data_IF_336562093394
#
_entry.id   IF_336562093394
#
_cell.length_a   1.000
_cell.length_b   1.000
_cell.length_c   1.000
_cell.angle_alpha   90.00
_cell.angle_beta   90.00
_cell.angle_gamma   90.00
#
_symmetry.space_group_name_H-M   'P 1'
#
loop_
_entity.id
_entity.type
_entity.pdbx_description
1 polymer ?
#
# COMPACT_ATOMS: atom_id res chain seq x y z
N UNK A 1 -11.10 20.64 -1.39
CA UNK A 1 -10.11 20.55 -2.67
C UNK A 1 -10.90 20.50 -3.85
N UNK A 2 -11.47 19.87 -4.24
CA UNK A 2 -12.49 19.70 -5.58
C UNK A 2 -13.09 20.99 -6.08
N UNK A 3 -13.32 21.83 -4.93
CA UNK A 3 -14.05 23.11 -5.44
C UNK A 3 -13.15 24.40 -6.41
N UNK A 4 -11.60 24.11 -6.24
CA UNK A 4 -10.76 24.89 -6.87
C UNK A 4 -10.47 25.12 -8.59
N UNK A 5 -11.13 23.64 -8.90
CA UNK A 5 -10.62 22.78 -9.79
C UNK A 5 -11.62 22.55 -11.15
N UNK A 6 -13.43 23.02 -10.54
CA UNK A 6 -14.36 22.67 -11.42
C UNK A 6 -15.00 23.73 -11.46
N UNK A 7 -15.37 24.27 -12.48
CA UNK A 7 -15.89 25.10 -12.96
C UNK A 7 -16.96 25.34 -12.52
N UNK A 8 -18.15 26.76 -12.90
CA UNK A 8 -19.41 26.51 -12.39
C UNK A 8 -20.28 26.03 -13.46
N UNK A 9 -20.13 25.84 -14.61
CA UNK A 9 -20.50 24.78 -15.56
C UNK A 9 -21.01 23.43 -15.65
N UNK A 10 -20.39 23.51 -14.00
CA UNK A 10 -20.30 21.36 -14.01
C UNK A 10 -20.87 21.48 -12.40
N UNK A 11 -22.05 21.13 -12.76
CA UNK A 11 -22.89 20.46 -10.64
C UNK A 11 -21.68 19.34 -10.51
N UNK A 12 -21.59 19.28 -9.54
CA UNK A 12 -20.90 18.12 -8.22
C UNK A 12 -21.83 17.77 -7.80
N UNK A 13 -22.53 16.35 -8.12
CA UNK A 13 -22.77 15.66 -6.85
C UNK A 13 -22.40 14.78 -6.15
N UNK A 14 -22.05 14.34 -4.67
CA UNK A 14 -21.70 13.75 -3.84
C UNK A 14 -22.45 12.95 -3.34
N UNK A 15 -22.60 11.33 -3.30
CA UNK A 15 -23.54 10.45 -2.75
C UNK A 15 -22.14 9.41 -1.97
N UNK A 16 -22.49 9.51 -1.00
CA UNK A 16 -21.71 8.58 -0.38
C UNK A 16 -22.26 7.88 0.97
N UNK A 17 -22.61 6.43 0.63
CA UNK A 17 -23.47 5.53 1.59
C UNK A 17 -22.35 4.60 1.93
N UNK A 18 -21.34 5.32 3.26
CA UNK A 18 -20.82 4.36 3.80
C UNK A 18 -20.17 4.93 5.12
N UNK A 19 -20.58 4.29 6.41
CA UNK A 19 -20.35 5.48 7.77
C UNK A 19 -18.50 4.63 8.38
N UNK A 20 -18.93 3.04 8.15
CA UNK A 20 -17.47 2.46 9.19
C UNK A 20 -16.45 1.43 8.49
N UNK A 21 -16.27 1.56 6.98
CA UNK A 21 -15.25 0.89 6.42
C UNK A 21 -14.04 1.62 6.28
N UNK A 22 -13.23 1.48 6.29
CA UNK A 22 -11.75 1.59 6.29
C UNK A 22 -10.94 1.09 5.11
N UNK A 23 -10.27 1.64 4.44
CA UNK A 23 -8.97 0.88 3.21
C UNK A 23 -7.37 1.42 3.92
N UNK A 24 -6.84 0.42 3.37
CA UNK A 24 -5.37 0.73 3.79
C UNK A 24 -4.41 1.31 3.30
N UNK A 25 -4.54 2.34 2.67
CA UNK A 25 -3.83 3.17 1.83
C UNK A 25 -2.85 4.55 2.49
N UNK A 26 -2.72 5.18 1.13
CA UNK A 26 -2.10 6.38 1.69
C UNK A 26 -3.14 7.40 1.13
N UNK A 27 -3.56 8.41 2.22
CA UNK A 27 -4.22 9.69 1.91
C UNK A 27 -3.93 10.32 0.38
N UNK A 28 -2.53 10.91 0.22
CA UNK A 28 -1.87 11.69 -0.96
C UNK A 28 -2.54 10.73 -2.54
N UNK A 29 -2.35 9.57 -2.07
CA UNK A 29 -2.46 8.64 -3.02
C UNK A 29 -4.04 8.81 -3.97
N UNK A 30 -4.88 8.71 -2.49
CA UNK A 30 -6.34 8.48 -2.78
C UNK A 30 -6.73 9.66 -3.32
N UNK A 31 -6.47 11.09 -2.74
CA UNK A 31 -6.26 11.83 -3.34
C UNK A 31 -5.97 12.32 -4.81
N UNK A 32 -4.39 11.75 -5.29
CA UNK A 32 -4.35 11.68 -6.55
C UNK A 32 -5.30 11.15 -7.38
N UNK A 33 -5.69 10.08 -7.31
CA UNK A 33 -6.89 9.52 -8.19
C UNK A 33 -8.02 10.26 -8.33
N UNK A 34 -8.49 10.87 -6.85
CA UNK A 34 -9.65 11.88 -7.33
C UNK A 34 -9.41 13.62 -8.19
N UNK A 35 -8.22 13.99 -7.79
CA UNK A 35 -7.82 14.65 -8.61
C UNK A 35 -7.61 14.43 -10.09
N UNK A 36 -6.80 13.10 -10.73
CA UNK A 36 -6.94 12.95 -12.00
C UNK A 36 -8.53 12.54 -12.93
N UNK A 37 -9.32 11.71 -11.85
CA UNK A 37 -10.13 11.58 -12.53
C UNK A 37 -11.19 12.73 -12.36
N UNK A 38 -11.43 13.40 -11.49
CA UNK A 38 -11.88 14.88 -11.54
C UNK A 38 -11.33 15.47 -12.61
N UNK A 39 -9.82 15.88 -13.08
CA UNK A 39 -9.40 17.00 -14.07
C UNK A 39 -9.62 16.44 -15.20
N UNK A 40 -10.21 15.13 -15.30
CA UNK A 40 -10.73 14.54 -17.06
C UNK A 40 -12.30 14.28 -16.93
N UNK A 41 -13.34 14.36 -16.15
CA UNK A 41 -14.71 14.71 -16.17
C UNK A 41 -14.54 15.89 -16.35
N UNK A 42 -14.20 17.81 -15.91
CA UNK A 42 -13.95 18.21 -16.18
C UNK A 42 -13.45 18.63 -17.88
N UNK A 43 -12.58 18.34 -17.96
CA UNK A 43 -11.92 18.65 -19.57
C UNK A 43 -12.95 18.03 -20.26
N UNK A 44 -13.43 16.63 -19.95
CA UNK A 44 -14.53 16.51 -21.11
C UNK A 44 -15.55 17.23 -21.00
N UNK A 45 -16.49 17.94 -20.07
CA UNK A 45 -17.64 18.81 -19.70
C UNK A 45 -17.21 19.76 -20.36
N UNK A 46 -16.24 20.81 -20.90
CA UNK A 46 -15.61 22.13 -20.60
C UNK A 46 -16.46 22.65 -21.76
N UNK A 47 -17.22 22.41 -22.56
CA UNK A 47 -18.01 23.16 -23.54
C UNK A 47 -19.52 23.38 -22.96
N UNK A 48 -19.98 22.24 -22.48
CA UNK A 48 -21.66 22.45 -22.56
C UNK A 48 -21.65 22.13 -21.24
N UNK A 49 -20.71 21.90 -20.43
CA UNK A 49 -21.14 21.70 -19.25
C UNK A 49 -21.31 20.11 -18.97
N UNK A 50 -21.92 20.41 -17.41
CA UNK A 50 -22.46 18.89 -17.06
C UNK A 50 -22.88 18.30 -15.19
N UNK A 51 -22.73 17.59 -15.37
CA UNK A 51 -22.74 16.57 -14.01
C UNK A 51 -21.74 15.61 -13.61
N UNK A 52 -20.59 16.21 -12.30
CA UNK A 52 -19.65 15.26 -12.04
C UNK A 52 -20.41 14.48 -10.89
N UNK A 53 -20.08 13.45 -10.65
CA UNK A 53 -21.05 12.60 -9.41
C UNK A 53 -19.55 11.49 -8.77
N UNK A 54 -19.70 11.55 -7.50
CA UNK A 54 -18.72 10.86 -6.56
C UNK A 54 -19.02 10.35 -5.91
N UNK A 55 -19.10 8.89 -6.00
CA UNK A 55 -20.26 8.21 -5.05
C UNK A 55 -19.19 6.82 -4.20
N UNK A 56 -19.78 6.81 -2.96
CA UNK A 56 -18.55 5.91 -2.34
C UNK A 56 -20.29 4.95 -1.28
N UNK A 57 -19.45 3.78 -1.89
CA UNK A 57 -20.34 3.01 -1.70
C UNK A 57 -19.95 1.57 -0.77
N UNK A 58 -20.38 0.23 -0.44
CA UNK A 58 -20.04 -1.02 -0.20
C UNK A 58 -20.04 -2.50 -1.16
N UNK A 59 -19.55 -2.51 -1.58
CA UNK A 59 -19.69 -3.85 -2.53
C UNK A 59 -19.36 -5.24 -1.57
N UNK A 60 -20.09 -6.59 -1.83
CA UNK A 60 -19.23 -7.69 -1.48
C UNK A 60 -19.23 -8.75 -2.75
N UNK A 61 -17.53 -9.26 -3.09
CA UNK A 61 -18.00 -10.13 -4.04
C UNK A 61 -18.20 -11.91 -3.14
N UNK A 62 -19.07 -12.17 -3.79
CA UNK A 62 -19.11 -13.64 -3.42
C UNK A 62 -18.44 -14.44 -4.38
N UNK A 63 -18.10 -15.66 -3.49
CA UNK A 63 -17.85 -16.98 -4.51
C UNK A 63 -18.57 -17.42 -5.36
N UNK A 64 -17.86 -17.52 -6.84
CA UNK A 64 -18.67 -17.99 -7.91
C UNK A 64 -19.07 -16.86 -8.28
N UNK A 65 -19.47 -15.43 -8.31
CA UNK A 65 -19.80 -14.36 -8.68
C UNK A 65 -18.04 -13.73 -9.79
N UNK A 66 -18.35 -13.36 -11.47
CA UNK A 66 -17.56 -13.05 -11.96
C UNK A 66 -17.49 -11.92 -11.51
N UNK A 67 -16.10 -11.83 -11.09
CA UNK A 67 -15.34 -10.60 -10.02
C UNK A 67 -14.60 -10.17 -11.16
N UNK A 68 -14.35 -8.31 -11.12
CA UNK A 68 -13.59 -8.07 -12.24
C UNK A 68 -11.84 -8.59 -11.93
N UNK A 69 -11.77 -9.16 -13.53
CA UNK A 69 -10.05 -9.72 -13.17
C UNK A 69 -9.21 -8.61 -11.81
N UNK A 70 -8.75 -9.65 -11.65
CA UNK A 70 -7.87 -9.48 -10.06
C UNK A 70 -8.43 -9.00 -9.01
N UNK A 71 -9.80 -9.55 -9.00
CA UNK A 71 -10.38 -9.25 -7.63
C UNK A 71 -10.67 -10.46 -6.77
N UNK A 72 -10.44 -10.83 -5.72
CA UNK A 72 -10.78 -12.09 -4.93
C UNK A 72 -12.44 -11.97 -3.93
N UNK A 73 -12.33 -12.42 -3.48
CA UNK A 73 -13.76 -12.81 -3.19
C UNK A 73 -13.67 -11.93 -1.99
N UNK A 74 -14.73 -11.13 -1.11
CA UNK A 74 -13.86 -10.28 -0.27
C UNK A 74 -15.65 -8.93 -0.16
N UNK A 75 -15.31 -8.34 0.64
CA UNK A 75 -15.64 -6.80 0.63
C UNK A 75 -14.60 -5.71 0.35
N UNK A 76 -15.25 -4.63 -0.31
CA UNK A 76 -14.79 -3.27 -1.11
C UNK A 76 -15.47 -2.09 -0.65
N UNK A 77 -14.63 -1.51 -0.60
CA UNK A 77 -15.09 0.08 -0.82
C UNK A 77 -14.95 0.53 -2.23
N UNK A 78 -16.36 0.88 -2.47
CA UNK A 78 -16.80 1.45 -4.15
C UNK A 78 -16.83 2.72 -4.54
N UNK A 79 -15.56 3.07 -4.93
CA UNK A 79 -15.73 4.77 -5.36
C UNK A 79 -15.44 4.76 -6.86
N UNK A 80 -16.80 5.40 -6.94
CA UNK A 80 -17.58 5.55 -8.62
C UNK A 80 -16.96 6.78 -8.93
N UNK A 81 -16.35 7.50 -10.03
CA UNK A 81 -16.61 8.97 -10.77
C UNK A 81 -17.24 8.65 -12.01
N UNK A 82 -18.45 9.23 -11.78
CA UNK A 82 -18.85 9.45 -13.02
C UNK A 82 -19.65 11.02 -13.93
N UNK A 83 -19.23 11.19 -15.21
CA UNK A 83 -19.57 12.52 -15.79
C UNK A 83 -20.51 12.13 -16.72
N UNK A 84 -21.61 13.66 -16.81
CA UNK A 84 -22.16 13.14 -17.72
C UNK A 84 -21.70 14.01 -19.31
N UNK A 85 -20.08 13.60 -19.61
CA UNK A 85 -19.32 14.33 -20.87
C UNK A 85 -19.73 13.52 -22.20
N UNK A 86 -18.99 13.42 -22.92
CA UNK A 86 -19.52 13.00 -24.36
C UNK A 86 -19.13 11.36 -24.42
N UNK A 87 -18.96 10.99 -23.43
CA UNK A 87 -17.88 9.45 -22.82
C UNK A 87 -16.97 9.01 -23.68
N UNK A 88 -16.35 8.01 -23.82
CA UNK A 88 -15.33 7.30 -24.62
C UNK A 88 -16.09 5.87 -25.55
N UNK A 89 -15.43 6.06 -26.48
CA UNK A 89 -15.50 4.91 -27.49
C UNK A 89 -14.89 3.79 -26.85
N UNK A 90 -16.16 2.66 -27.13
CA UNK A 90 -15.26 1.09 -26.72
C UNK A 90 -14.27 0.21 -26.98
N UNK A 91 -14.07 1.10 -28.41
CA UNK A 91 -12.91 0.15 -28.79
C UNK A 91 -11.31 1.13 -28.38
N UNK A 92 -11.70 2.00 -27.70
CA UNK A 92 -10.68 2.80 -27.19
C UNK A 92 -10.51 2.49 -25.66
N UNK A 93 -11.68 2.29 -24.55
CA UNK A 93 -11.37 1.70 -23.49
C UNK A 93 -10.24 0.78 -22.87
N UNK A 94 -9.94 0.08 -23.78
CA UNK A 94 -9.24 -0.94 -23.31
C UNK A 94 -7.99 -0.70 -22.98
N UNK A 95 -7.66 0.54 -23.97
CA UNK A 95 -6.49 1.47 -24.28
C UNK A 95 -6.17 2.77 -22.77
N UNK A 96 -6.74 3.27 -23.00
CA UNK A 96 -6.95 4.38 -21.76
C UNK A 96 -6.13 4.67 -20.54
N UNK A 97 -5.73 3.03 -19.97
CA UNK A 97 -4.81 3.21 -19.08
C UNK A 97 -3.45 3.06 -19.51
N UNK A 98 -3.16 2.89 -20.81
CA UNK A 98 -1.51 3.11 -21.49
C UNK A 98 -0.97 4.26 -21.02
N UNK A 99 0.22 3.96 -20.61
CA UNK A 99 0.96 5.57 -20.51
C UNK A 99 1.20 6.17 -21.51
N UNK A 100 0.83 7.47 -21.94
CA UNK A 100 1.09 8.80 -22.77
C UNK A 100 -0.38 8.76 -23.64
N UNK A 101 -0.86 6.98 -23.48
CA UNK A 101 -2.05 7.57 -24.40
C UNK A 101 -2.84 8.30 -23.90
N UNK A 102 -3.22 9.23 -25.31
CA UNK A 102 -4.76 10.28 -24.79
C UNK A 102 -5.17 10.38 -26.58
N UNK A 103 -6.48 10.94 -26.58
CA UNK A 103 -7.38 11.27 -27.33
C UNK A 103 -7.18 12.77 -27.73
N UNK A 104 -6.29 13.70 -26.33
CA UNK A 104 -6.93 15.06 -26.55
C UNK A 104 -5.97 15.95 -27.71
N UNK A 105 -5.98 16.62 -28.22
CA UNK A 105 -4.94 17.41 -29.17
C UNK A 105 -3.72 17.59 -28.23
N UNK A 106 -2.76 18.03 -28.95
CA UNK A 106 -1.07 17.77 -28.96
C UNK A 106 -1.21 19.22 -28.08
N UNK A 107 -0.88 18.76 -26.58
CA UNK A 107 -0.50 19.88 -25.43
C UNK A 107 -2.06 19.92 -24.36
N UNK A 108 -3.06 19.46 -24.63
CA UNK A 108 -4.37 19.73 -23.65
C UNK A 108 -4.20 18.25 -22.68
N UNK A 109 -3.07 17.62 -22.87
CA UNK A 109 -2.39 16.62 -21.65
C UNK A 109 -1.59 15.54 -22.17
N UNK A 110 -1.14 15.29 -20.80
CA UNK A 110 0.13 14.14 -20.89
C UNK A 110 -0.01 13.24 -21.13
N UNK A 111 -1.21 12.14 -21.34
CA UNK A 111 -1.96 11.02 -20.96
C UNK A 111 -0.78 10.24 -20.01
N UNK A 112 -0.81 10.42 -18.81
CA UNK A 112 -0.52 9.93 -17.53
C UNK A 112 -1.48 9.98 -16.53
N UNK A 113 -2.73 10.82 -16.86
CA UNK A 113 -3.33 11.04 -15.74
C UNK A 113 -4.05 9.45 -15.30
N UNK A 114 -5.02 8.64 -15.83
CA UNK A 114 -5.03 7.51 -16.15
C UNK A 114 -4.04 6.55 -15.74
N UNK A 115 -3.18 6.07 -16.34
CA UNK A 115 -2.08 5.11 -16.21
C UNK A 115 -1.70 5.53 -14.60
N UNK A 116 -1.64 6.63 -14.01
CA UNK A 116 -1.27 6.92 -12.87
C UNK A 116 -2.22 6.58 -11.70
N UNK A 117 -3.61 6.41 -12.46
CA UNK A 117 -4.71 6.12 -11.69
C UNK A 117 -4.60 4.69 -10.87
N UNK A 118 -4.59 3.84 -12.52
CA UNK A 118 -4.41 2.35 -12.43
C UNK A 118 -2.87 1.86 -11.74
N UNK A 119 -2.06 2.77 -11.89
CA UNK A 119 -1.06 2.12 -10.97
C UNK A 119 -1.11 2.22 -8.90
N UNK A 120 -1.57 3.61 -8.89
CA UNK A 120 -2.30 3.81 -7.75
C UNK A 120 -3.34 2.19 -7.27
N UNK A 121 -4.21 2.35 -7.91
CA UNK A 121 -5.68 1.27 -7.71
C UNK A 121 -4.85 0.04 -6.93
N UNK A 122 -3.96 -0.63 -8.34
CA UNK A 122 -3.14 -1.77 -8.43
C UNK A 122 -2.35 -1.94 -7.04
N UNK A 123 -1.71 -0.92 -6.72
CA UNK A 123 -0.45 -0.61 -5.52
C UNK A 123 -1.64 -1.32 -4.30
N UNK A 124 -2.93 -0.35 -4.13
CA UNK A 124 -3.69 -1.10 -3.21
C UNK A 124 -4.21 -2.38 -3.17
N UNK A 125 -3.70 -3.37 -4.21
CA UNK A 125 -4.37 -4.34 -4.23
C UNK A 125 -6.19 -4.50 -4.66
N UNK A 126 -6.54 -2.86 -5.53
CA UNK A 126 -7.75 -2.85 -6.36
C UNK A 126 -8.21 -3.14 -7.21
N UNK A 127 -8.94 -2.81 -8.19
CA UNK A 127 -9.46 -2.87 -9.04
C UNK A 127 -10.11 -2.01 -9.79
N UNK A 128 -9.95 -1.59 -11.00
CA UNK A 128 -10.66 -0.14 -11.70
C UNK A 128 -11.37 -0.79 -13.31
N UNK A 129 -12.36 -0.57 -13.04
CA UNK A 129 -13.70 -1.00 -14.33
C UNK A 129 -14.19 0.67 -14.92
N UNK A 130 -14.46 0.44 -16.13
CA UNK A 130 -14.86 1.55 -17.00
C UNK A 130 -15.90 1.47 -17.65
N UNK A 131 -16.93 2.24 -17.65
CA UNK A 131 -18.23 1.71 -17.76
C UNK A 131 -18.41 3.11 -18.76
N UNK A 132 -18.68 3.40 -19.96
CA UNK A 132 -18.93 4.69 -21.14
C UNK A 132 -19.61 4.24 -22.36
N UNK A 133 -20.14 5.13 -22.51
CA UNK A 133 -20.86 4.96 -24.33
C UNK A 133 -20.73 6.58 -24.32
N UNK A 134 -20.46 6.90 -26.23
CA UNK A 134 -20.94 7.91 -26.66
C UNK A 134 -21.97 8.63 -26.27
N UNK A 135 -21.77 10.04 -25.97
CA UNK A 135 -22.87 10.59 -25.68
C UNK A 135 -23.56 10.74 -24.11
N UNK A 136 -23.27 9.05 -23.37
CA UNK A 136 -24.00 9.02 -22.39
C UNK A 136 -23.04 9.66 -21.11
N UNK A 137 -21.69 9.56 -21.61
CA UNK A 137 -21.13 9.51 -20.53
C UNK A 137 -20.22 8.49 -20.21
N UNK A 138 -19.38 9.25 -18.57
CA UNK A 138 -18.07 8.15 -18.62
C UNK A 138 -18.41 7.72 -17.04
N UNK A 139 -18.07 6.37 -16.50
CA UNK A 139 -18.32 6.00 -15.26
C UNK A 139 -17.02 5.07 -14.94
N UNK A 140 -16.13 5.73 -13.93
CA UNK A 140 -15.06 5.20 -13.66
C UNK A 140 -15.42 4.15 -12.25
N UNK A 141 -15.12 3.08 -12.28
CA UNK A 141 -15.75 2.12 -11.34
C UNK A 141 -14.26 1.97 -10.42
N UNK A 142 -13.80 2.01 -8.91
CA UNK A 142 -13.01 1.83 -8.36
C UNK A 142 -12.83 0.76 -7.10
N UNK A 143 -12.64 -0.14 -6.40
CA UNK A 143 -12.78 -0.93 -5.63
C UNK A 143 -11.45 -1.22 -5.44
N UNK A 144 -11.41 -1.18 -3.70
CA UNK A 144 -9.95 -0.97 -2.61
C UNK A 144 -10.97 -2.72 -1.81
N UNK A 145 -10.08 -2.73 -1.66
CA UNK A 145 -10.34 -4.31 -0.63
C UNK A 145 -11.24 -3.25 1.09
N UNK A 146 -12.18 -3.59 1.23
CA UNK A 146 -12.27 -3.07 2.74
C UNK A 146 -11.75 -3.65 3.70
N UNK A 147 -11.40 -3.05 4.61
CA UNK A 147 -11.23 -3.70 5.84
C UNK A 147 -11.94 -2.58 7.17
N UNK A 148 -12.53 -3.41 7.84
CA UNK A 148 -13.58 -3.03 8.99
C UNK A 148 -12.56 -2.15 9.83
N UNK A 149 -13.51 -0.74 9.87
CA UNK A 149 -12.44 0.01 11.33
C UNK A 149 -13.17 -0.64 12.62
N UNK A 150 -11.67 -0.59 12.62
CA UNK A 150 -11.79 -1.31 14.15
C UNK A 150 -12.48 -0.26 15.14
N UNK A 151 -14.02 -0.92 15.85
CA UNK A 151 -14.49 0.08 16.83
C UNK A 151 -13.24 0.16 17.83
N UNK A 152 -13.37 1.42 18.04
CA UNK A 152 -12.12 1.43 18.99
C UNK A 152 -12.55 1.09 20.64
N UNK A 153 -13.69 0.03 20.31
CA UNK A 153 -14.18 -0.91 21.43
C UNK A 153 -13.65 -2.23 20.65
N UNK A 154 -12.57 -3.28 21.22
CA UNK A 154 -11.99 -4.36 20.93
C UNK A 154 -11.16 -4.27 19.70
N UNK A 155 -10.25 -3.73 20.68
CA UNK A 155 -9.05 -4.77 20.43
C UNK A 155 -9.34 -6.00 21.06
N UNK A 156 -9.70 -6.80 19.38
CA UNK A 156 -9.39 -8.03 19.63
C UNK A 156 -7.96 -8.39 20.49
N UNK A 157 -7.90 -8.98 21.25
CA UNK A 157 -7.21 -9.72 21.67
C UNK A 157 -7.18 -11.14 20.97
N UNK A 158 -6.89 -10.58 19.50
CA UNK A 158 -6.22 -12.09 19.46
C UNK A 158 -4.64 -11.67 20.42
N UNK A 159 -4.04 -12.75 21.33
CA UNK A 159 -3.68 -12.43 22.12
C UNK A 159 -2.13 -12.62 21.32
N UNK A 160 -1.62 -11.21 20.59
CA UNK A 160 -0.64 -10.98 20.16
C UNK A 160 0.29 -11.74 20.95
N UNK A 161 1.08 -13.12 20.94
CA UNK A 161 2.00 -13.16 21.71
C UNK A 161 3.28 -12.31 22.33
N UNK A 162 2.74 -11.33 23.48
CA UNK A 162 3.47 -11.00 24.05
C UNK A 162 5.13 -11.11 24.08
N UNK A 163 6.33 -10.64 23.67
CA UNK A 163 7.58 -11.02 23.99
C UNK A 163 8.78 -10.00 25.14
N UNK A 164 9.70 -11.11 25.66
CA UNK A 164 10.20 -9.76 26.37
C UNK A 164 11.33 -9.63 25.94
N UNK A 165 12.25 -10.42 24.59
CA UNK A 165 12.79 -10.69 23.98
C UNK A 165 13.92 -9.11 23.36
N UNK A 166 14.87 -8.99 23.40
CA UNK A 166 15.57 -8.25 22.88
C UNK A 166 15.84 -7.67 21.11
N UNK A 167 15.43 -6.99 20.98
CA UNK A 167 15.04 -6.67 19.12
C UNK A 167 16.56 -5.50 19.04
N UNK A 168 17.64 -6.10 18.02
CA UNK A 168 18.25 -4.85 17.64
C UNK A 168 17.07 -4.13 15.92
N UNK A 169 16.73 -2.88 15.90
CA UNK A 169 16.18 -2.91 14.73
C UNK A 169 17.23 -1.41 13.89
N UNK A 170 17.14 -2.01 12.71
CA UNK A 170 18.22 -1.16 12.15
C UNK A 170 17.49 -0.51 10.60
N UNK A 171 17.36 0.51 10.64
CA UNK A 171 16.83 1.41 9.30
C UNK A 171 17.49 2.89 9.21
N UNK A 172 17.84 3.59 8.05
CA UNK A 172 18.14 4.71 7.99
C UNK A 172 17.45 6.13 7.65
N UNK A 173 15.61 5.54 7.55
CA UNK A 173 14.86 6.48 7.70
C UNK A 173 14.73 6.95 9.26
N UNK A 174 14.80 7.63 9.89
CA UNK A 174 14.32 8.11 11.53
C UNK A 174 12.71 8.13 11.62
N UNK A 175 11.71 8.25 10.52
CA UNK A 175 10.55 8.13 10.55
C UNK A 175 9.93 6.70 10.83
N UNK A 176 10.16 5.99 9.98
CA UNK A 176 10.18 4.47 9.61
C UNK A 176 11.31 3.62 11.05
N UNK A 177 11.73 3.93 11.59
CA UNK A 177 12.70 3.91 12.89
C UNK A 177 11.55 3.71 14.05
N UNK A 178 11.51 4.73 14.29
CA UNK A 178 10.49 5.36 15.15
C UNK A 178 9.31 4.77 15.09
N UNK A 179 8.01 4.61 13.99
CA UNK A 179 7.24 4.16 13.70
C UNK A 179 7.11 2.16 14.12
N UNK A 180 7.77 1.53 13.84
CA UNK A 180 8.37 0.66 13.76
C UNK A 180 8.95 0.06 15.16
N UNK A 181 9.87 0.77 15.77
CA UNK A 181 10.47 0.61 17.48
C UNK A 181 9.10 0.39 18.21
N UNK A 182 8.05 1.78 17.84
CA UNK A 182 7.11 2.19 18.61
C UNK A 182 6.01 0.37 18.37
N UNK A 183 5.71 -0.04 17.73
CA UNK A 183 5.01 -1.23 17.05
C UNK A 183 5.40 -2.12 18.07
N UNK A 184 7.22 -2.78 17.72
CA UNK A 184 8.07 -3.27 18.80
C UNK A 184 7.81 -3.74 20.00
N UNK A 185 7.95 -2.35 20.55
CA UNK A 185 7.59 -2.23 22.26
C UNK A 185 6.61 -2.26 22.70
N UNK A 186 5.06 -1.87 21.69
CA UNK A 186 4.06 -2.23 22.32
C UNK A 186 3.77 -3.26 22.15
N UNK A 187 4.24 -4.58 21.75
CA UNK A 187 4.28 -5.99 21.99
C UNK A 187 5.27 -6.61 23.05
N UNK A 188 5.74 -5.46 23.55
CA UNK A 188 6.41 -6.48 24.87
C UNK A 188 7.84 -6.55 24.80
N UNK A 189 8.35 -5.93 23.38
CA UNK A 189 9.77 -6.45 23.14
C UNK A 189 10.75 -5.49 23.42
N UNK A 190 12.21 -5.71 23.94
CA UNK A 190 13.30 -4.39 24.10
C UNK A 190 14.02 -3.88 23.28
N UNK A 191 13.38 -2.77 22.24
CA UNK A 191 14.08 -2.52 21.02
C UNK A 191 15.00 -1.49 21.23
N UNK A 192 16.51 -1.67 20.50
CA UNK A 192 17.48 -0.65 20.30
C UNK A 192 17.62 -0.59 18.82
N UNK A 193 17.26 0.39 18.45
CA UNK A 193 17.60 1.37 17.31
C UNK A 193 19.06 1.75 16.88
N UNK A 194 19.03 1.98 15.25
CA UNK A 194 20.29 1.86 15.43
C UNK A 194 20.29 2.59 13.23
N UNK A 195 20.41 3.78 12.88
CA UNK A 195 20.47 4.38 12.00
C UNK A 195 20.90 3.95 10.84
N UNK A 196 22.25 3.28 10.96
CA UNK A 196 23.39 2.66 9.59
C UNK A 196 23.28 1.37 10.31
N UNK A 197 23.59 0.63 8.87
CA UNK A 197 24.25 -0.81 9.17
C UNK A 197 25.68 -1.17 9.94
N UNK A 198 26.28 0.00 9.70
CA UNK A 198 27.51 0.28 10.48
C UNK A 198 27.36 0.73 12.22
N UNK A 199 26.45 1.61 12.09
CA UNK A 199 26.02 1.44 13.57
C UNK A 199 25.21 0.37 14.13
N UNK A 200 24.65 0.08 13.72
CA UNK A 200 23.75 -1.52 14.23
C UNK A 200 24.61 -2.49 14.59
N UNK A 201 25.58 -3.06 13.53
CA UNK A 201 27.09 -3.85 13.85
C UNK A 201 27.76 -3.57 15.14
N UNK A 202 28.28 -2.17 14.92
CA UNK A 202 28.64 -1.84 16.69
C UNK A 202 27.98 -1.84 17.68
N UNK A 203 27.01 -1.74 17.95
CA UNK A 203 25.62 -2.13 18.75
C UNK A 203 25.55 -3.41 19.41
N UNK A 204 25.51 -4.54 18.03
CA UNK A 204 25.05 -5.40 18.40
C UNK A 204 26.25 -6.30 18.78
N UNK A 205 27.79 -5.88 18.22
CA UNK A 205 29.41 -6.71 19.02
C UNK A 205 29.17 -6.13 20.16
N UNK A 206 27.83 -5.23 20.96
CA UNK A 206 28.56 -4.64 22.34
C UNK A 206 27.57 -5.02 23.36
N UNK A 207 26.62 -6.57 22.84
CA UNK A 207 25.39 -6.64 23.43
C UNK A 207 24.70 -7.79 22.97
N UNK A 208 23.98 -8.30 23.70
CA UNK A 208 23.16 -9.50 23.14
C UNK A 208 21.76 -9.17 22.61
N UNK A 209 21.63 -9.90 21.72
CA UNK A 209 20.30 -9.37 20.70
C UNK A 209 19.30 -11.15 20.17
N UNK A 210 18.50 -11.14 20.76
CA UNK A 210 17.51 -12.22 20.37
C UNK A 210 16.90 -12.55 18.77
N UNK A 211 16.69 -11.32 18.47
CA UNK A 211 16.53 -11.02 16.92
C UNK A 211 17.17 -9.68 16.25
N UNK A 212 17.88 -9.63 15.12
CA UNK A 212 17.83 -8.41 14.88
C UNK A 212 16.71 -8.41 13.41
N UNK A 213 16.22 -6.99 13.50
CA UNK A 213 15.69 -6.57 11.86
C UNK A 213 16.54 -5.42 11.65
N UNK A 214 16.63 -5.49 10.12
CA UNK A 214 17.05 -4.63 9.33
C UNK A 214 17.08 -4.35 7.72
N UNK A 215 16.55 -2.91 7.28
CA UNK A 215 16.01 -2.96 6.22
C UNK A 215 17.56 -2.91 4.98
N UNK A 216 16.81 -3.80 3.75
CA UNK A 216 17.44 -3.78 3.12
C UNK A 216 18.79 -2.97 2.18
N UNK A 217 17.85 -2.37 1.67
CA UNK A 217 18.30 -0.97 1.30
C UNK A 217 18.64 -0.06 1.93
N UNK A 218 20.22 0.02 2.81
CA UNK A 218 20.64 1.54 3.18
C UNK A 218 21.99 1.98 2.77
N UNK A 219 22.28 3.45 3.15
CA UNK A 219 23.78 3.65 2.83
C UNK A 219 24.88 2.79 3.63
N UNK A 220 25.90 2.68 2.44
CA UNK A 220 27.54 2.38 3.08
C UNK A 220 27.42 0.57 3.57
N UNK A 221 26.39 0.39 3.78
CA UNK A 221 25.89 -1.22 4.41
C UNK A 221 24.92 -1.49 4.60
N UNK A 222 24.48 -2.46 3.09
CA UNK A 222 23.15 -3.28 3.32
C UNK A 222 22.62 -4.08 3.88
N UNK A 223 21.51 -3.72 4.64
CA UNK A 223 21.06 -5.23 5.65
C UNK A 223 21.75 -6.63 5.29
N UNK A 224 21.76 -6.49 3.91
CA UNK A 224 22.34 -8.18 3.61
C UNK A 224 23.34 -8.23 4.13
N UNK A 225 24.49 -7.31 3.66
CA UNK A 225 25.54 -7.47 4.30
C UNK A 225 25.69 -7.52 5.93
N UNK A 226 25.00 -6.51 6.36
CA UNK A 226 24.84 -6.84 7.86
C UNK A 226 24.55 -7.85 8.31
N UNK A 227 23.56 -8.79 7.87
CA UNK A 227 23.55 -9.83 7.89
C UNK A 227 24.36 -10.78 8.03
N UNK A 228 24.84 -10.86 6.89
CA UNK A 228 26.32 -11.79 6.99
C UNK A 228 27.45 -11.93 7.93
N UNK A 229 27.26 -10.56 8.14
CA UNK A 229 28.44 -10.33 9.64
C UNK A 229 27.89 -10.64 10.71
N UNK A 230 26.73 -10.22 10.91
CA UNK A 230 26.03 -10.79 12.37
C UNK A 230 26.23 -12.09 12.44
N UNK A 231 25.89 -12.92 11.30
CA UNK A 231 26.20 -14.83 11.45
C UNK A 231 27.30 -15.48 11.24
N UNK A 232 28.05 -14.51 10.55
CA UNK A 232 29.94 -15.02 11.01
C UNK A 232 30.37 -14.48 12.31
N UNK A 233 29.58 -13.72 13.44
CA UNK A 233 30.13 -13.61 14.24
C UNK A 233 29.03 -14.82 15.39
N UNK A 234 28.04 -14.58 15.05
CA UNK A 234 26.69 -15.28 16.21
C UNK A 234 25.77 -16.49 14.95
N UNK A 235 26.10 -17.36 14.41
CA UNK A 235 25.43 -18.23 13.25
C UNK A 235 24.05 -18.32 13.73
N UNK A 236 23.99 -18.37 15.41
CA UNK A 236 21.85 -18.61 15.63
C UNK A 236 21.47 -16.89 15.84
N UNK A 237 22.07 -16.10 15.94
CA UNK A 237 21.21 -14.87 15.68
C UNK A 237 19.84 -14.85 14.47
N UNK A 238 18.96 -15.01 14.97
CA UNK A 238 18.09 -14.78 13.83
C UNK A 238 18.14 -13.44 12.79
N UNK A 239 17.60 -13.25 11.76
CA UNK A 239 17.71 -12.07 10.85
C UNK A 239 16.61 -11.76 9.98
N UNK A 240 15.53 -10.67 10.37
CA UNK A 240 14.45 -10.46 9.21
C UNK A 240 15.27 -9.51 8.64
N UNK A 241 14.75 -9.26 7.24
CA UNK A 241 14.87 -8.53 6.43
C UNK A 241 13.45 -7.32 6.03
N UNK A 242 13.73 -6.36 5.84
CA UNK A 242 12.52 -5.86 5.87
C UNK A 242 12.97 -4.80 3.79
N UNK A 243 11.92 -5.31 2.93
CA UNK A 243 12.54 -4.87 1.41
C UNK A 243 11.02 -4.01 1.24
N UNK A 244 11.35 -2.98 -0.14
CA UNK A 244 10.68 -2.45 -0.92
C UNK A 244 10.03 -2.91 -1.61
N UNK A 245 8.70 -2.27 -2.38
CA UNK A 245 8.19 -2.71 -3.40
C UNK A 245 9.11 -3.50 -4.85
N UNK A 246 10.16 -2.38 -5.07
CA UNK A 246 11.21 -2.33 -6.00
C UNK A 246 12.18 -3.44 -5.63
N UNK A 247 12.58 -4.57 -4.34
CA UNK A 247 13.53 -5.10 -4.27
C UNK A 247 13.66 -6.59 -4.82
N UNK A 248 13.79 -7.07 -5.95
CA UNK A 248 13.84 -8.35 -6.19
C UNK A 248 15.33 -9.10 -5.77
N UNK A 249 14.95 -9.15 -4.43
CA UNK A 249 15.23 -10.34 -3.15
C UNK A 249 14.69 -11.56 -3.47
N UNK A 250 15.63 -12.40 -4.19
CA UNK A 250 15.21 -14.18 -4.55
C UNK A 250 14.82 -14.66 -3.51
N UNK A 251 14.28 -15.40 -3.06
CA UNK A 251 14.09 -16.33 -1.45
C UNK A 251 15.26 -17.35 -1.07
N UNK A 252 15.18 -17.64 -2.97
CA UNK A 252 16.46 -18.39 -3.01
C UNK A 252 18.06 -18.23 -2.37
N UNK A 253 18.49 -16.87 -2.75
CA UNK A 253 19.57 -16.28 -2.47
C UNK A 253 19.63 -16.36 -0.56
N UNK A 254 18.62 -16.41 -0.18
CA UNK A 254 18.33 -15.73 1.33
C UNK A 254 18.33 -16.35 2.27
N UNK A 255 17.79 -18.20 1.74
CA UNK A 255 18.05 -18.86 2.69
C UNK A 255 19.46 -19.88 2.59
N UNK A 256 20.04 -19.48 1.58
CA UNK A 256 21.85 -19.73 1.53
C UNK A 256 22.63 -18.66 2.43
N UNK A 257 21.75 -17.76 2.76
CA UNK A 257 22.57 -16.44 3.57
C UNK A 257 22.22 -16.62 5.05
N UNK A 258 21.64 -17.03 5.24
CA UNK A 258 21.30 -17.52 6.36
C UNK A 258 20.26 -17.01 7.56
N UNK A 259 18.99 -16.31 6.63
CA UNK A 259 18.10 -14.84 6.89
C UNK A 259 17.02 -15.81 7.06
N UNK A 260 16.31 -15.56 8.12
CA UNK A 260 15.10 -16.00 8.86
C UNK A 260 13.64 -15.75 8.02
N UNK A 261 13.88 -14.78 7.31
CA UNK A 261 11.98 -14.29 6.81
C UNK A 261 12.38 -13.18 6.48
N UNK A 262 11.24 -12.47 5.83
CA UNK A 262 11.60 -11.19 4.86
C UNK A 262 9.85 -10.75 5.22
N UNK A 263 9.92 -9.07 5.40
CA UNK A 263 8.59 -8.59 5.49
C UNK A 263 8.57 -7.76 4.18
N UNK A 264 7.86 -7.25 3.93
CA UNK A 264 7.36 -6.06 2.60
C UNK A 264 7.12 -4.97 3.25
N UNK A 265 7.96 -3.94 3.23
CA UNK A 265 7.39 -2.75 3.50
C UNK A 265 6.18 -2.02 2.50
N UNK A 266 4.76 -1.45 3.32
CA UNK A 266 4.63 -0.57 4.22
C UNK A 266 4.31 -1.48 5.55
N UNK A 267 5.29 -1.40 6.37
CA UNK A 267 4.98 -2.54 7.65
C UNK A 267 3.55 -2.43 8.72
N UNK A 268 3.00 -3.18 8.18
CA UNK A 268 1.58 -3.54 9.34
C UNK A 268 2.24 -4.33 10.83
N UNK A 269 0.99 -3.71 11.75
CA UNK A 269 1.43 -4.00 13.31
C UNK A 269 1.34 -5.75 13.30
N UNK A 270 0.09 -5.92 12.78
CA UNK A 270 -0.28 -7.81 12.82
C UNK A 270 0.66 -8.51 12.11
N UNK A 271 1.32 -8.41 10.73
CA UNK A 271 2.21 -9.29 9.85
C UNK A 271 3.86 -8.71 10.75
N UNK A 272 4.22 -7.78 11.47
CA UNK A 272 5.21 -7.64 11.91
C UNK A 272 5.20 -8.59 13.30
N UNK A 273 3.77 -8.59 14.15
CA UNK A 273 3.72 -9.40 15.39
C UNK A 273 3.92 -11.01 14.83
N UNK A 274 3.17 -11.44 13.76
CA UNK A 274 3.53 -12.89 13.88
C UNK A 274 4.70 -13.31 13.05
N UNK A 275 5.05 -12.37 12.13
CA UNK A 275 6.87 -12.96 11.94
C UNK A 275 7.84 -12.54 12.81
N UNK A 276 7.81 -11.82 13.62
CA UNK A 276 8.81 -11.52 14.65
C UNK A 276 8.70 -13.23 15.81
N UNK A 277 7.19 -13.27 16.08
CA UNK A 277 6.98 -14.79 16.80
C UNK A 277 7.23 -15.83 16.26
N UNK A 278 6.91 -15.96 14.93
CA UNK A 278 7.14 -17.12 13.80
C UNK A 278 8.78 -17.49 14.45
N UNK A 279 9.75 -16.12 14.00
CA UNK A 279 11.07 -16.43 14.27
C UNK A 279 11.50 -16.63 15.30
N UNK A 280 11.14 -16.18 16.16
CA UNK A 280 11.56 -16.45 18.01
C UNK A 280 11.15 -17.76 18.43
N UNK A 281 9.69 -18.23 18.06
CA UNK A 281 9.26 -19.48 18.13
C UNK A 281 9.99 -20.40 17.70
N UNK A 282 10.31 -20.39 16.56
CA UNK A 282 11.01 -21.42 15.73
C UNK A 282 12.71 -21.72 16.13
N UNK A 283 13.04 -20.74 16.71
CA UNK A 283 13.93 -21.08 17.64
C UNK A 283 13.94 -21.78 18.86
N UNK A 284 13.14 -21.77 19.50
CA UNK A 284 12.63 -22.37 20.81
C UNK A 284 12.68 -23.81 20.42
N UNK A 285 12.14 -24.45 19.58
CA UNK A 285 11.92 -25.68 19.10
C UNK A 285 12.70 -26.44 18.56
N UNK A 286 14.40 -26.28 18.64
CA UNK A 286 15.48 -26.59 17.69
C UNK A 286 15.97 -26.68 19.51
#
# INVERSE_FOLDING_TARGET
MLQGVIPSSIRVNLDISTDTDTILGDPSQIQQILMNMASNAVHAMREEGGTLTISLSQVKFNQGVLVPDDLQPGRYVKLTVSDTGPGIAQDVCGRIFEPFFTTKQAGEGTGMGLAVVWGIVKNHLGAITVDSELGSGTMFNIFFPAKKKRSEESEEQVALRKGNERILLVDDEPSVLDVAARMLTGLGYEVTTALSGQEGLRIFEQDHFDLVITDHVMPEMTGMRLAERILQKRADTPVILFTGYSDTVSRQITKQAGISEFVMKPLVKRELAETVRRVLDSRNMK
#
